data_IF_594271878911
#
_entry.id   IF_594271878911
#
_cell.length_a   1.000
_cell.length_b   1.000
_cell.length_c   1.000
_cell.angle_alpha   90.00
_cell.angle_beta   90.00
_cell.angle_gamma   90.00
#
_symmetry.space_group_name_H-M   'P 1'
#
loop_
_entity.id
_entity.type
_entity.pdbx_description
1 polymer ?
#
# COMPACT_ATOMS: atom_id res chain seq x y z
N UNK A 1 -11.61 2.69 -45.59
CA UNK A 1 -11.41 1.29 -44.41
C UNK A 1 -10.77 1.87 -43.55
N UNK A 2 -10.70 2.08 -42.40
CA UNK A 2 -10.38 2.84 -40.97
C UNK A 2 -9.50 1.25 -40.71
N UNK A 3 -8.92 0.97 -40.60
CA UNK A 3 -8.36 -1.00 -39.81
C UNK A 3 -8.05 -0.02 -38.35
N UNK A 4 -9.24 -0.68 -37.07
CA UNK A 4 -8.80 -0.72 -36.35
C UNK A 4 -7.70 -1.21 -35.59
N UNK A 5 -6.65 -0.51 -35.14
CA UNK A 5 -5.27 -1.17 -34.40
C UNK A 5 -5.92 -2.17 -33.58
N UNK A 6 -6.09 -3.35 -33.97
CA UNK A 6 -5.77 -4.27 -32.44
C UNK A 6 -5.15 -3.71 -31.75
N UNK A 7 -5.79 -3.33 -30.29
CA UNK A 7 -4.54 -3.31 -29.57
C UNK A 7 -4.20 -4.93 -29.13
N UNK A 8 -3.06 -5.27 -28.76
CA UNK A 8 -2.28 -6.27 -28.62
C UNK A 8 -1.99 -6.37 -26.66
N UNK A 9 -3.34 -7.00 -26.47
CA UNK A 9 -3.42 -6.67 -24.72
C UNK A 9 -2.64 -7.70 -24.17
N UNK A 10 -1.75 -8.70 -24.65
CA UNK A 10 -0.22 -9.23 -23.99
C UNK A 10 0.64 -8.30 -23.97
N UNK A 11 0.77 -7.10 -24.79
CA UNK A 11 1.78 -6.02 -25.26
C UNK A 11 1.25 -4.92 -24.13
N UNK A 12 0.05 -4.69 -24.27
CA UNK A 12 -0.78 -3.76 -23.14
C UNK A 12 -0.29 -4.16 -21.40
N UNK A 13 -0.55 -5.53 -21.43
CA UNK A 13 -0.11 -6.07 -19.46
C UNK A 13 1.10 -5.88 -19.34
N UNK A 14 2.10 -6.27 -20.21
CA UNK A 14 3.16 -6.21 -19.99
C UNK A 14 3.82 -4.72 -19.72
N UNK A 15 3.70 -3.77 -20.46
CA UNK A 15 3.24 -2.29 -20.01
C UNK A 15 3.29 -2.10 -18.79
N UNK A 16 1.96 -2.08 -18.80
CA UNK A 16 1.33 -2.17 -17.21
C UNK A 16 2.07 -3.00 -15.69
N UNK A 17 2.52 -4.15 -16.55
CA UNK A 17 3.67 -4.76 -15.13
C UNK A 17 4.92 -4.38 -15.35
N UNK A 18 5.45 -3.56 -15.90
CA UNK A 18 6.42 -2.82 -16.19
C UNK A 18 6.64 -1.51 -15.37
N UNK A 19 5.58 -0.98 -15.20
CA UNK A 19 5.36 0.51 -14.97
C UNK A 19 4.72 -0.01 -13.62
N UNK A 20 4.46 -1.11 -12.94
CA UNK A 20 4.21 -1.24 -11.64
C UNK A 20 5.44 -1.54 -11.04
N UNK A 21 5.89 -2.71 -11.94
CA UNK A 21 7.46 -3.33 -11.32
C UNK A 21 7.86 -2.17 -10.85
N UNK A 22 8.56 -0.97 -11.75
CA UNK A 22 9.20 0.19 -11.69
C UNK A 22 8.57 1.22 -10.18
N UNK A 23 7.26 0.88 -10.50
CA UNK A 23 7.11 2.56 -9.27
C UNK A 23 6.94 1.48 -7.81
N UNK A 24 6.69 0.37 -7.69
CA UNK A 24 6.90 -0.36 -6.26
C UNK A 24 8.68 -0.25 -5.88
N UNK A 25 9.86 -0.95 -6.94
CA UNK A 25 11.04 -0.14 -6.73
C UNK A 25 11.34 0.95 -6.07
N UNK A 26 10.95 1.93 -7.27
CA UNK A 26 11.27 2.94 -6.78
C UNK A 26 10.52 3.59 -5.15
N UNK A 27 9.20 3.39 -5.20
CA UNK A 27 8.94 3.54 -3.65
C UNK A 27 9.59 2.79 -2.53
N UNK A 28 10.32 1.68 -2.36
CA UNK A 28 10.79 1.38 -1.50
C UNK A 28 12.20 1.42 -1.35
N UNK A 29 12.80 2.31 -2.49
CA UNK A 29 13.85 3.08 -2.10
C UNK A 29 14.03 4.09 -1.53
N UNK A 30 12.36 4.37 -1.96
CA UNK A 30 12.18 5.90 -1.28
C UNK A 30 12.12 5.57 0.68
N UNK A 31 10.84 4.51 1.15
CA UNK A 31 10.83 4.18 1.96
C UNK A 31 11.48 3.93 3.37
N UNK A 32 13.46 4.11 2.29
CA UNK A 32 14.62 3.88 3.37
C UNK A 32 14.69 5.36 4.38
N UNK A 33 14.26 6.00 3.92
CA UNK A 33 14.17 7.54 4.10
C UNK A 33 12.92 7.61 5.09
N UNK A 34 13.21 8.30 6.17
CA UNK A 34 12.29 8.31 7.17
C UNK A 34 10.81 9.58 6.64
N UNK A 35 10.10 9.68 6.97
CA UNK A 35 9.11 10.47 6.17
C UNK A 35 9.09 11.94 7.77
N UNK A 36 9.81 13.20 7.27
CA UNK A 36 10.08 13.95 8.22
C UNK A 36 9.10 14.96 8.55
N UNK A 37 7.54 15.52 7.83
CA UNK A 37 7.02 16.06 7.95
C UNK A 37 5.78 15.28 7.05
N UNK A 38 4.46 15.76 7.45
CA UNK A 38 3.01 15.55 7.28
C UNK A 38 2.93 15.44 5.65
N UNK A 39 3.58 16.63 5.06
CA UNK A 39 3.51 16.46 3.50
C UNK A 39 4.25 15.03 2.69
N UNK A 40 5.44 14.80 3.45
CA UNK A 40 6.18 13.79 3.15
C UNK A 40 5.36 12.41 3.52
N UNK A 41 4.20 12.28 4.37
CA UNK A 41 3.60 11.05 4.95
C UNK A 41 2.93 11.45 3.78
N UNK A 42 2.23 11.96 3.51
CA UNK A 42 1.18 11.92 2.18
C UNK A 42 1.26 12.28 1.24
N UNK A 43 2.73 12.51 -0.09
CA UNK A 43 2.95 11.93 -0.63
C UNK A 43 3.35 10.12 -0.47
N UNK A 44 4.28 9.68 0.28
CA UNK A 44 4.19 8.29 0.11
C UNK A 44 2.95 7.45 0.45
N UNK A 45 1.96 8.19 1.19
CA UNK A 45 0.23 7.69 1.12
C UNK A 45 -0.35 7.29 -0.25
N UNK A 46 0.25 8.84 -0.80
CA UNK A 46 -0.47 8.78 -2.33
C UNK A 46 -0.30 7.78 -2.87
N UNK A 47 1.40 7.35 -3.65
CA UNK A 47 1.86 6.38 -4.34
C UNK A 47 2.06 4.83 -3.77
N UNK A 48 1.69 4.78 -2.72
CA UNK A 48 1.22 3.24 -1.95
C UNK A 48 -0.72 3.30 -2.48
N UNK A 49 -1.45 4.07 -2.45
CA UNK A 49 -2.61 4.42 -3.20
C UNK A 49 -2.57 3.97 -4.54
N UNK A 50 -1.80 4.51 -5.55
CA UNK A 50 -1.68 4.66 -6.74
C UNK A 50 -0.93 2.93 -7.06
N UNK A 51 -0.05 2.72 -6.68
CA UNK A 51 0.09 1.51 -7.11
C UNK A 51 -1.30 0.14 -6.63
N UNK A 52 -1.91 0.48 -5.51
CA UNK A 52 -3.09 -0.39 -5.43
C UNK A 52 -3.80 -0.38 -6.66
N UNK A 53 -3.90 0.49 -7.24
CA UNK A 53 -4.98 1.18 -8.00
C UNK A 53 -4.75 0.64 -9.17
N UNK A 54 -3.02 0.67 -9.62
CA UNK A 54 -2.11 -0.44 -10.71
C UNK A 54 -2.10 -1.90 -10.80
N UNK A 55 -2.20 -2.40 -9.28
CA UNK A 55 -2.81 -3.91 -8.95
C UNK A 55 -3.83 -4.24 -9.52
N UNK A 56 -5.30 -3.62 -9.04
CA UNK A 56 -6.42 -3.99 -9.55
C UNK A 56 -6.34 -3.17 -10.73
N UNK A 57 -5.66 -2.58 -11.58
CA UNK A 57 -6.48 -2.27 -13.09
C UNK A 57 -5.78 -3.35 -13.78
N UNK A 58 -4.49 -3.64 -13.36
CA UNK A 58 -4.00 -5.00 -13.85
C UNK A 58 -4.75 -6.34 -14.01
N UNK A 59 -5.34 -6.63 -12.72
CA UNK A 59 -6.05 -7.77 -12.48
C UNK A 59 -7.02 -7.74 -12.90
N UNK A 60 -8.28 -6.23 -13.27
CA UNK A 60 -9.15 -6.34 -13.84
C UNK A 60 -9.10 -6.48 -14.99
N UNK A 61 -8.22 -6.25 -16.26
CA UNK A 61 -7.43 -6.64 -17.24
C UNK A 61 -7.82 -7.91 -17.90
N UNK A 62 -6.24 -8.49 -16.60
CA UNK A 62 -6.19 -10.00 -16.56
C UNK A 62 -7.71 -10.89 -16.96
N UNK A 63 -8.80 -10.64 -15.98
CA UNK A 63 -9.69 -11.17 -15.80
C UNK A 63 -10.76 -11.12 -17.09
N UNK A 64 -10.51 -9.74 -17.76
CA UNK A 64 -11.65 -9.68 -19.14
C UNK A 64 -11.04 -10.20 -20.02
N UNK A 65 -9.91 -11.14 -19.94
CA UNK A 65 -9.29 -12.12 -21.32
C UNK A 65 -8.32 -12.89 -20.54
N UNK A 66 -8.66 -14.16 -19.57
CA UNK A 66 -7.62 -14.88 -19.25
C UNK A 66 -7.09 -15.88 -20.22
N UNK A 67 -7.70 -15.57 -21.37
CA UNK A 67 -6.09 -16.48 -22.04
C UNK A 67 -4.77 -16.18 -22.50
N UNK A 68 -5.13 -14.12 -22.30
CA UNK A 68 -3.55 -13.73 -22.60
C UNK A 68 -3.31 -13.00 -21.71
N UNK A 69 -3.59 -13.54 -20.21
CA UNK A 69 -2.63 -13.42 -18.95
C UNK A 69 -1.65 -13.86 -18.75
N UNK A 70 -0.46 -14.16 -18.02
CA UNK A 70 0.20 -14.91 -18.05
C UNK A 70 -0.79 -15.91 -16.32
N UNK A 71 -0.07 -17.00 -16.48
CA UNK A 71 -0.55 -17.58 -15.34
C UNK A 71 -0.13 -17.42 -14.19
N UNK A 72 1.03 -17.05 -13.56
CA UNK A 72 1.88 -16.77 -12.55
C UNK A 72 1.27 -15.12 -12.15
N UNK A 73 0.26 -14.23 -13.12
CA UNK A 73 0.35 -12.59 -13.04
C UNK A 73 -0.20 -12.48 -11.85
N UNK A 74 -1.63 -13.80 -11.13
CA UNK A 74 -1.96 -13.04 -9.41
C UNK A 74 -1.23 -13.25 -8.72
N UNK A 75 -0.48 -14.18 -8.34
CA UNK A 75 0.68 -14.87 -7.51
C UNK A 75 1.79 -13.68 -7.33
N UNK A 76 1.79 -13.52 -8.85
CA UNK A 76 2.61 -12.43 -8.86
C UNK A 76 2.48 -10.71 -8.73
N UNK A 77 1.16 -10.45 -8.94
CA UNK A 77 0.09 -9.26 -8.36
C UNK A 77 0.25 -9.16 -6.60
N UNK A 78 0.23 -9.92 -6.00
CA UNK A 78 0.22 -10.11 -4.82
C UNK A 78 1.49 -9.94 -3.99
N UNK A 79 2.35 -10.56 -4.57
CA UNK A 79 3.96 -10.16 -4.27
C UNK A 79 4.28 -8.51 -4.49
N UNK A 80 3.74 -8.07 -5.28
CA UNK A 80 4.04 -7.00 -5.45
C UNK A 80 3.13 -6.07 -4.24
N UNK A 81 1.90 -6.21 -4.49
CA UNK A 81 1.06 -5.91 -2.94
C UNK A 81 1.90 -5.78 -1.88
N UNK A 82 2.08 -7.39 -1.20
CA UNK A 82 3.19 -7.21 -0.09
C UNK A 82 3.89 -6.39 0.27
N UNK A 83 4.96 -6.06 -1.24
CA UNK A 83 6.58 -5.11 -1.44
C UNK A 83 5.93 -4.09 -0.82
N UNK A 84 4.82 -3.57 -1.66
CA UNK A 84 4.37 -2.01 -1.25
C UNK A 84 4.03 -1.91 0.13
N UNK A 85 3.23 -2.86 0.38
CA UNK A 85 2.56 -2.84 2.19
C UNK A 85 3.81 -2.80 2.77
N UNK A 86 5.21 -3.45 2.67
CA UNK A 86 6.25 -3.57 3.64
C UNK A 86 6.73 -1.90 3.84
N UNK A 87 7.18 -1.70 2.29
CA UNK A 87 7.41 0.31 2.11
C UNK A 87 6.37 0.59 2.99
N UNK A 88 4.94 0.75 2.99
CA UNK A 88 4.05 1.88 3.49
C UNK A 88 4.16 1.21 4.72
N UNK A 89 4.60 0.41 5.36
CA UNK A 89 4.39 -0.04 6.77
C UNK A 89 5.59 0.68 7.15
N UNK A 90 7.13 0.48 6.78
CA UNK A 90 8.38 1.34 6.94
C UNK A 90 8.37 2.96 7.35
N UNK A 91 7.63 3.18 6.19
CA UNK A 91 7.20 5.16 6.19
C UNK A 91 6.80 5.50 7.65
N UNK A 92 4.90 4.76 7.41
CA UNK A 92 4.18 4.51 8.48
C UNK A 92 4.51 4.85 10.03
N UNK A 93 5.52 3.74 10.17
CA UNK A 93 6.43 3.43 11.28
C UNK A 93 7.25 4.02 11.90
N UNK A 94 7.94 4.58 10.99
CA UNK A 94 9.08 5.73 11.10
C UNK A 94 8.22 7.39 11.74
N UNK A 95 7.10 7.50 10.78
CA UNK A 95 5.89 8.70 10.99
C UNK A 95 5.70 8.68 11.92
N UNK A 96 4.84 7.59 12.71
CA UNK A 96 4.09 7.81 13.76
C UNK A 96 4.73 7.39 15.16
N UNK A 97 5.88 6.89 15.20
CA UNK A 97 6.70 6.81 16.35
C UNK A 97 7.17 7.75 16.73
N UNK A 98 7.72 9.20 16.09
CA UNK A 98 7.54 10.56 16.02
C UNK A 98 6.53 11.62 15.48
N UNK A 99 5.34 11.56 15.93
CA UNK A 99 4.54 12.30 14.96
C UNK A 99 5.00 13.93 15.46
N UNK A 100 5.18 14.55 14.08
CA UNK A 100 5.11 15.93 13.79
C UNK A 100 3.92 16.43 15.35
N UNK A 101 4.25 17.63 15.60
CA UNK A 101 3.52 18.39 16.74
C UNK A 101 2.18 18.51 16.12
N UNK A 102 2.31 19.40 14.83
CA UNK A 102 1.34 19.57 14.09
C UNK A 102 0.25 18.52 13.44
N UNK A 103 0.41 17.19 13.79
CA UNK A 103 -0.39 15.81 13.45
C UNK A 103 -1.41 16.27 14.86
N UNK A 104 -0.35 16.47 16.10
CA UNK A 104 -1.69 16.12 17.38
C UNK A 104 -2.43 17.44 17.77
N UNK A 105 -2.44 18.55 16.90
CA UNK A 105 -3.30 19.70 17.06
C UNK A 105 -3.86 20.19 16.21
N UNK A 106 -3.55 19.60 14.46
CA UNK A 106 -3.77 20.06 13.68
C UNK A 106 -5.71 19.77 13.44
N UNK A 107 -6.63 21.03 13.42
CA UNK A 107 -8.55 20.63 12.99
C UNK A 107 -8.22 19.18 11.77
N UNK A 108 -8.80 18.34 12.10
CA UNK A 108 -9.00 17.35 10.76
C UNK A 108 -7.90 16.24 11.02
N UNK A 109 -7.12 16.54 12.00
CA UNK A 109 -5.96 14.96 12.38
C UNK A 109 -6.60 14.11 12.97
N UNK A 110 -7.82 13.68 13.72
CA UNK A 110 -8.58 12.77 14.37
C UNK A 110 -9.04 11.72 12.76
N UNK A 111 -9.54 12.85 11.82
CA UNK A 111 -9.97 11.91 10.69
C UNK A 111 -9.25 11.06 9.60
N UNK A 112 -7.62 11.82 9.75
CA UNK A 112 -6.81 11.04 9.27
C UNK A 112 -6.52 10.16 9.84
N UNK A 113 -5.98 10.03 11.21
CA UNK A 113 -5.39 9.24 11.79
C UNK A 113 -6.64 7.88 12.15
N UNK A 114 -8.15 7.97 12.21
CA UNK A 114 -8.50 7.40 12.32
C UNK A 114 -8.62 6.28 11.02
N UNK A 115 -8.90 7.19 9.43
CA UNK A 115 -8.92 6.15 8.41
C UNK A 115 -7.29 5.64 8.08
N UNK A 116 -6.42 6.37 8.63
CA UNK A 116 -5.09 5.22 8.92
C UNK A 116 -5.13 3.97 9.38
N UNK A 117 -5.93 3.86 10.69
CA UNK A 117 -6.49 3.27 11.34
C UNK A 117 -6.80 2.05 11.02
N UNK A 118 -8.12 2.59 10.26
CA UNK A 118 -9.12 1.83 9.42
C UNK A 118 -8.40 0.98 8.34
N UNK A 119 -7.59 1.44 7.88
CA UNK A 119 -6.69 1.09 6.52
C UNK A 119 -5.57 0.17 6.98
N UNK A 120 -4.79 -0.20 7.85
CA UNK A 120 -3.74 -1.02 8.61
C UNK A 120 -4.48 -2.51 8.65
N UNK A 121 -5.84 -2.04 10.02
CA UNK A 121 -6.54 -3.24 10.45
C UNK A 121 -6.94 -3.77 9.10
N UNK A 122 -7.43 -2.79 7.87
CA UNK A 122 -8.37 -4.22 6.99
C UNK A 122 -6.81 -4.62 6.34
N UNK A 123 -5.86 -4.68 5.93
CA UNK A 123 -4.82 -5.23 5.45
C UNK A 123 -3.93 -5.51 6.11
N UNK A 124 -4.17 -6.05 7.84
CA UNK A 124 -3.43 -7.10 9.00
C UNK A 124 -4.51 -8.23 8.70
N UNK A 125 -6.13 -7.71 8.55
CA UNK A 125 -6.67 -9.10 8.53
C UNK A 125 -6.62 -9.83 6.92
N UNK A 126 -6.40 -9.21 6.02
CA UNK A 126 -6.38 -9.40 4.95
C UNK A 126 -4.79 -10.19 4.40
N UNK A 127 -3.67 -10.14 5.56
CA UNK A 127 -2.53 -10.37 5.35
C UNK A 127 -1.54 -11.35 5.35
N UNK A 128 -2.50 -12.78 5.97
CA UNK A 128 -1.95 -13.80 5.99
C UNK A 128 -2.38 -14.67 4.63
N UNK A 129 -3.34 -13.94 4.39
CA UNK A 129 -4.07 -14.97 3.11
C UNK A 129 -3.53 -14.41 2.26
N UNK A 130 -3.10 -13.20 1.93
CA UNK A 130 -1.90 -12.66 0.64
C UNK A 130 -0.62 -13.23 0.97
N UNK A 131 -0.32 -13.15 2.50
CA UNK A 131 1.09 -14.56 2.29
C UNK A 131 1.13 -15.58 1.58
N UNK A 132 -0.16 -16.55 2.40
CA UNK A 132 -0.39 -17.90 1.35
C UNK A 132 -0.75 -18.11 -0.17
N UNK A 133 -1.21 -17.03 -0.42
CA UNK A 133 -1.73 -16.93 -2.09
C UNK A 133 -0.51 -16.10 -2.74
N UNK A 134 0.61 -16.09 -1.97
CA UNK A 134 2.02 -16.02 -2.97
C UNK A 134 2.87 -16.97 -2.86
N UNK A 135 2.79 -17.73 -2.03
CA UNK A 135 3.55 -19.04 -2.75
C UNK A 135 4.81 -18.17 -2.42
N UNK A 136 5.08 -18.06 -0.49
CA UNK A 136 6.02 -17.28 -0.35
C UNK A 136 7.42 -18.60 0.40
N UNK A 137 8.65 -18.23 0.18
CA UNK A 137 9.66 -19.24 1.06
C UNK A 137 9.59 -18.65 2.45
N UNK A 138 10.27 -20.00 3.10
CA UNK A 138 10.88 -19.29 4.52
C UNK A 138 11.60 -18.25 4.88
N UNK A 139 12.41 -18.22 4.33
CA UNK A 139 13.27 -16.80 4.71
C UNK A 139 12.47 -15.59 4.46
N UNK A 140 11.71 -15.75 3.18
CA UNK A 140 11.04 -14.57 2.91
C UNK A 140 9.62 -14.35 3.82
N UNK A 141 9.31 -15.48 5.02
CA UNK A 141 8.01 -15.80 6.03
C UNK A 141 8.72 -14.69 6.87
N UNK A 142 10.05 -15.03 7.46
CA UNK A 142 11.04 -14.44 8.37
C UNK A 142 10.48 -12.79 8.57
N UNK A 143 11.28 -12.25 7.43
CA UNK A 143 10.78 -10.72 6.71
C UNK A 143 9.57 -10.26 6.92
N UNK A 144 8.32 -11.07 6.51
CA UNK A 144 6.94 -10.36 6.48
C UNK A 144 6.35 -10.37 7.32
N UNK A 145 6.63 -11.45 8.83
CA UNK A 145 6.37 -11.74 9.63
C UNK A 145 6.61 -10.24 10.40
N UNK A 146 7.66 -9.88 10.65
CA UNK A 146 8.28 -8.73 10.71
C UNK A 146 7.41 -7.49 10.36
N UNK A 147 7.41 -7.12 9.15
CA UNK A 147 6.27 -6.65 8.54
C UNK A 147 4.89 -6.36 9.24
N UNK A 148 4.16 -7.75 9.41
CA UNK A 148 3.08 -7.97 10.28
C UNK A 148 3.61 -7.33 11.66
N UNK A 149 4.39 -7.47 12.25
CA UNK A 149 4.84 -6.78 13.86
C UNK A 149 4.72 -5.06 13.83
N UNK A 150 5.18 -4.79 12.99
CA UNK A 150 5.47 -3.36 12.21
C UNK A 150 4.19 -2.76 12.11
N UNK A 151 2.82 -3.45 11.28
CA UNK A 151 1.72 -3.13 11.14
C UNK A 151 1.01 -2.61 12.37
N UNK A 152 0.81 -3.68 13.58
CA UNK A 152 0.51 -3.60 14.84
C UNK A 152 1.12 -2.49 15.46
N UNK A 153 2.19 -2.65 15.57
CA UNK A 153 2.51 -1.52 15.99
C UNK A 153 2.35 -0.18 15.58
N UNK A 154 2.26 0.36 14.48
CA UNK A 154 1.18 1.17 13.93
C UNK A 154 -0.44 1.72 14.05
N UNK A 155 -0.89 0.29 14.12
CA UNK A 155 -1.99 0.68 14.66
C UNK A 155 -2.36 1.10 16.46
N UNK A 156 -1.35 0.58 16.96
CA UNK A 156 -1.10 0.77 18.19
C UNK A 156 -1.16 2.24 18.85
N UNK A 157 -0.22 2.68 17.62
CA UNK A 157 0.67 3.94 17.84
C UNK A 157 -0.42 5.45 17.78
N UNK A 158 -1.34 4.72 16.29
CA UNK A 158 -2.37 5.59 15.81
C UNK A 158 -3.75 5.55 16.84
N UNK A 159 -4.36 4.32 17.38
CA UNK A 159 -5.23 4.70 18.93
C UNK A 159 -4.49 5.39 19.42
N UNK A 160 -2.77 5.32 20.22
CA UNK A 160 -2.33 6.41 20.94
C UNK A 160 -3.12 7.87 20.93
N UNK A 161 -2.67 8.06 19.04
CA UNK A 161 -2.58 9.26 18.81
C UNK A 161 -4.14 9.51 19.19
N UNK A 162 -5.03 8.80 18.76
CA UNK A 162 -6.65 9.20 18.70
C UNK A 162 -6.93 9.26 20.16
N UNK A 163 -6.54 9.19 21.23
CA UNK A 163 -6.76 9.44 22.21
C UNK A 163 -6.64 10.66 22.98
N UNK A 164 -5.79 11.62 22.22
CA UNK A 164 -5.00 13.06 22.23
C UNK A 164 -5.49 13.90 21.38
N UNK A 165 -6.09 13.25 20.43
CA UNK A 165 -6.44 14.35 18.91
C UNK A 165 -7.66 14.56 19.27
N UNK A 166 -8.24 16.33 18.62
CA UNK A 166 -9.16 16.56 19.06
C UNK A 166 -10.29 16.18 18.26
N UNK A 167 -11.79 16.34 19.05
CA UNK A 167 -12.83 15.04 18.26
C UNK A 167 -12.58 16.01 16.95
N UNK A 168 -14.11 15.46 16.06
CA UNK A 168 -14.00 15.71 15.14
C UNK A 168 -14.65 17.19 14.89
N UNK A 169 -14.83 18.40 14.05
CA UNK A 169 -15.76 19.52 14.19
C UNK A 169 -17.11 19.13 13.94
N UNK A 170 -18.00 18.96 15.30
CA UNK A 170 -19.25 18.97 15.06
C UNK A 170 -19.74 20.06 14.15
N UNK A 171 -19.88 20.24 12.78
CA UNK A 171 -20.67 21.31 12.38
C UNK A 171 -22.33 21.13 12.85
N UNK A 172 -22.76 22.43 13.69
CA UNK A 172 -24.21 22.43 14.25
C UNK A 172 -24.52 23.17 12.88
#
# INVERSE_FOLDING_TARGET
MRMKKEVNHGALLRELAGSLSSTVTSFEQMSGRPAQSFPDYKKARAVYHEIQAMIFTIGDKAESRPNDAPRELKSWLIRMRLRSIAAFTRVSLAFFRNPPQLLVHALGAYEILQHEREAFTKVLADYDMMLFEAGIDDKTADELDRVRVNMEEVVERLENLLKTAPPQLTVF
#
